data_IF_369511437555
#
_entry.id   IF_369511437555
#
_cell.length_a   1.000
_cell.length_b   1.000
_cell.length_c   1.000
_cell.angle_alpha   90.00
_cell.angle_beta   90.00
_cell.angle_gamma   90.00
#
_symmetry.space_group_name_H-M   'P 1'
#
loop_
_entity.id
_entity.type
_entity.pdbx_description
1 polymer ?
#
# COMPACT_ATOMS: atom_id res chain seq x y z
N UNK A 1 -23.24 -16.17 -11.39
CA UNK A 1 -23.38 -14.95 -9.85
C UNK A 1 -25.02 -14.79 -9.55
N UNK A 2 -26.08 -15.11 -9.97
CA UNK A 2 -27.27 -15.00 -9.59
C UNK A 2 -27.67 -16.17 -8.58
N UNK A 3 -27.30 -17.23 -8.61
CA UNK A 3 -27.29 -18.39 -8.01
C UNK A 3 -26.69 -18.18 -6.55
N UNK A 4 -25.91 -17.68 -6.60
CA UNK A 4 -24.69 -17.33 -5.85
C UNK A 4 -25.36 -16.26 -4.65
N UNK A 5 -25.40 -15.32 -5.58
CA UNK A 5 -25.97 -14.55 -4.21
C UNK A 5 -27.01 -14.89 -4.01
N UNK A 6 -28.07 -15.37 -4.48
CA UNK A 6 -29.68 -16.36 -3.48
C UNK A 6 -29.20 -17.03 -2.47
N UNK A 7 -27.98 -17.94 -2.59
CA UNK A 7 -28.03 -18.70 -1.76
C UNK A 7 -27.05 -17.91 -0.52
N UNK A 8 -26.04 -16.85 -0.78
CA UNK A 8 -25.51 -16.54 0.17
C UNK A 8 -26.56 -15.64 1.20
N UNK A 9 -27.76 -14.86 0.05
CA UNK A 9 -29.03 -14.21 0.97
C UNK A 9 -29.44 -15.47 1.88
N UNK A 10 -29.68 -16.40 1.91
CA UNK A 10 -30.78 -17.59 2.33
C UNK A 10 -29.47 -17.90 3.29
N UNK A 11 -28.34 -17.83 3.62
CA UNK A 11 -27.70 -18.31 5.01
C UNK A 11 -27.61 -17.04 5.68
N UNK A 12 -27.45 -15.66 5.44
CA UNK A 12 -27.33 -14.42 6.07
C UNK A 12 -28.81 -14.57 6.68
N UNK A 13 -29.89 -14.95 5.97
CA UNK A 13 -30.95 -14.30 6.49
C UNK A 13 -31.36 -15.58 7.32
N UNK A 14 -30.99 -16.85 7.09
CA UNK A 14 -31.02 -18.40 8.55
C UNK A 14 -29.82 -18.06 9.19
N UNK A 15 -29.01 -17.59 9.26
CA UNK A 15 -28.10 -17.78 10.01
C UNK A 15 -27.48 -16.63 11.18
N UNK A 16 -27.81 -15.26 10.89
CA UNK A 16 -28.20 -13.99 11.31
C UNK A 16 -27.02 -13.19 11.64
N UNK A 17 -25.36 -13.62 10.68
CA UNK A 17 -24.64 -13.01 10.20
C UNK A 17 -25.00 -11.67 10.13
N UNK A 18 -25.58 -10.75 10.10
CA UNK A 18 -25.88 -8.95 9.42
C UNK A 18 -24.70 -7.89 10.33
N UNK A 19 -24.38 -6.92 9.71
CA UNK A 19 -23.95 -5.88 10.24
C UNK A 19 -24.95 -5.13 10.84
N UNK A 20 -24.32 -4.40 11.90
CA UNK A 20 -25.24 -3.71 12.86
C UNK A 20 -25.56 -2.66 12.17
N UNK A 21 -26.76 -1.70 12.01
CA UNK A 21 -26.97 -0.47 11.82
C UNK A 21 -26.23 0.24 11.96
N UNK A 22 -25.14 0.32 13.57
CA UNK A 22 -24.71 1.42 13.80
C UNK A 22 -23.46 1.38 12.99
N UNK A 23 -22.45 0.39 12.47
CA UNK A 23 -21.65 -0.15 12.28
C UNK A 23 -21.99 0.23 10.06
N UNK A 24 -23.45 0.03 9.57
CA UNK A 24 -23.70 0.18 8.67
C UNK A 24 -22.96 1.93 8.26
N UNK A 25 -24.35 2.48 9.11
CA UNK A 25 -23.60 4.18 9.43
C UNK A 25 -22.57 4.30 9.28
N UNK A 26 -21.43 4.33 10.56
CA UNK A 26 -20.09 4.50 10.27
C UNK A 26 -19.29 4.36 9.18
N UNK A 27 -19.84 3.18 8.32
CA UNK A 27 -19.55 2.78 7.14
C UNK A 27 -19.92 3.75 5.97
N UNK A 28 -21.13 4.04 6.21
CA UNK A 28 -21.65 5.00 5.74
C UNK A 28 -21.15 6.25 5.54
N UNK A 29 -20.85 6.92 6.55
CA UNK A 29 -20.37 8.21 7.13
C UNK A 29 -18.56 8.40 6.60
N UNK A 30 -18.03 7.11 6.33
CA UNK A 30 -16.57 6.72 5.90
C UNK A 30 -16.59 6.99 4.19
N UNK A 31 -17.73 6.71 4.06
CA UNK A 31 -18.08 6.68 2.43
C UNK A 31 -18.07 8.06 1.85
N UNK A 32 -18.42 9.19 2.80
CA UNK A 32 -18.92 10.86 2.20
C UNK A 32 -17.26 11.27 1.89
N UNK A 33 -16.55 11.08 2.87
CA UNK A 33 -15.22 11.66 2.59
C UNK A 33 -13.91 10.86 1.97
N UNK A 34 -14.52 9.65 1.55
CA UNK A 34 -13.59 8.84 0.86
C UNK A 34 -12.85 9.14 -0.84
N UNK A 35 -13.51 9.99 -1.71
CA UNK A 35 -12.59 10.49 -2.25
C UNK A 35 -12.08 11.63 -2.04
N UNK A 36 -11.86 12.62 -1.09
CA UNK A 36 -10.97 13.46 -1.16
C UNK A 36 -9.98 12.61 -0.03
N UNK A 37 -9.89 11.53 0.72
CA UNK A 37 -8.59 10.77 1.24
C UNK A 37 -8.10 10.15 0.60
N UNK A 38 -8.26 9.75 -0.63
CA UNK A 38 -8.13 8.99 -1.89
C UNK A 38 -7.17 9.77 -2.67
N UNK A 39 -8.01 10.89 -2.86
CA UNK A 39 -6.99 12.14 -3.65
C UNK A 39 -5.86 12.59 -3.26
N UNK A 40 -6.07 13.28 -1.83
CA UNK A 40 -5.09 13.32 -1.24
C UNK A 40 -3.88 12.27 -0.60
N UNK A 41 -4.29 11.21 -0.67
CA UNK A 41 -3.42 9.77 -0.82
C UNK A 41 -2.15 9.57 -1.84
N UNK A 42 -3.23 9.32 -2.74
CA UNK A 42 -3.10 9.29 -3.94
C UNK A 42 -1.59 10.41 -4.86
N UNK A 43 -1.41 11.81 -4.21
CA UNK A 43 -0.64 12.89 -4.53
C UNK A 43 0.40 13.16 -3.51
N UNK A 44 0.19 12.48 -2.64
CA UNK A 44 1.61 11.63 -1.83
C UNK A 44 2.14 10.77 -2.17
N UNK A 45 1.34 9.62 -2.42
CA UNK A 45 2.09 8.65 -2.93
C UNK A 45 2.95 8.88 -4.19
N UNK A 46 2.46 9.65 -5.33
CA UNK A 46 3.19 10.09 -6.45
C UNK A 46 4.39 10.83 -6.00
N UNK A 47 4.59 11.27 -5.48
CA UNK A 47 5.75 12.13 -4.89
C UNK A 47 6.75 11.43 -4.04
N UNK A 48 6.28 10.64 -3.40
CA UNK A 48 7.10 9.82 -2.39
C UNK A 48 7.58 8.65 -3.05
N UNK A 49 6.93 8.33 -3.94
CA UNK A 49 7.11 7.25 -5.21
C UNK A 49 8.77 7.99 -6.29
N UNK A 50 8.72 9.33 -6.43
CA UNK A 50 9.01 10.09 -7.41
C UNK A 50 10.67 10.47 -6.74
N UNK A 51 10.74 10.58 -5.36
CA UNK A 51 11.40 11.07 -4.21
C UNK A 51 12.55 9.58 -3.69
N UNK A 52 11.54 8.49 -3.53
CA UNK A 52 12.41 7.10 -3.69
C UNK A 52 12.98 6.37 -4.95
N UNK A 53 12.40 6.77 -6.03
CA UNK A 53 12.98 6.43 -7.40
C UNK A 53 14.03 7.67 -7.35
N UNK A 54 14.51 8.52 -7.12
CA UNK A 54 15.60 9.55 -6.89
C UNK A 54 16.81 8.96 -5.82
N UNK A 55 16.10 7.68 -5.01
CA UNK A 55 17.35 7.55 -3.92
C UNK A 55 18.25 6.42 -4.42
N UNK A 56 19.62 6.90 -3.86
CA UNK A 56 20.66 6.09 -4.67
C UNK A 56 21.02 4.66 -3.70
N UNK A 57 19.87 4.43 -2.79
CA UNK A 57 19.91 2.85 -2.18
C UNK A 57 18.67 2.28 -2.83
N UNK A 58 17.79 2.60 -3.21
CA UNK A 58 16.73 2.24 -4.52
C UNK A 58 16.64 1.39 -5.40
N UNK A 59 16.78 0.41 -5.68
CA UNK A 59 16.86 -0.06 -7.12
C UNK A 59 15.95 0.07 -7.69
N UNK A 60 14.86 -0.22 -7.33
CA UNK A 60 13.42 -0.32 -8.09
C UNK A 60 12.36 0.97 -7.10
N UNK A 61 11.77 1.31 -8.10
CA UNK A 61 10.12 1.62 -7.06
C UNK A 61 9.00 1.53 -8.48
N UNK A 62 7.50 0.85 -7.82
CA UNK A 62 6.62 0.64 -8.76
C UNK A 62 5.39 1.44 -8.16
N UNK A 63 4.96 2.37 -9.29
CA UNK A 63 3.58 3.36 -9.26
C UNK A 63 3.30 3.47 -10.57
N UNK A 64 1.88 3.02 -10.39
CA UNK A 64 1.28 3.80 -12.29
C UNK A 64 1.62 4.48 -12.90
N UNK A 65 1.63 5.62 -11.86
CA UNK A 65 1.64 6.88 -12.51
C UNK A 65 3.40 7.55 -12.41
N UNK A 66 4.28 7.02 -11.90
CA UNK A 66 6.31 7.19 -12.35
C UNK A 66 6.23 6.91 -13.79
N UNK A 67 6.79 7.90 -14.45
CA UNK A 67 7.42 7.79 -15.87
C UNK A 67 7.64 6.66 -16.42
N UNK A 68 8.17 5.64 -15.35
CA UNK A 68 9.35 4.49 -15.53
C UNK A 68 8.70 3.77 -15.27
N UNK A 69 6.99 3.54 -15.11
CA UNK A 69 6.33 2.73 -15.15
C UNK A 69 5.95 1.90 -16.35
N UNK A 70 6.63 0.64 -16.56
CA UNK A 70 5.69 0.05 -18.30
C UNK A 70 4.69 0.39 -18.84
N UNK A 71 3.47 0.72 -17.85
CA UNK A 71 2.32 0.56 -18.20
C UNK A 71 1.54 2.23 -17.80
N UNK A 72 2.37 3.55 -17.92
CA UNK A 72 2.39 4.37 -17.12
C UNK A 72 1.12 5.13 -18.32
N UNK A 73 1.33 5.15 -19.51
CA UNK A 73 0.18 5.79 -20.99
C UNK A 73 -1.36 4.85 -20.52
N UNK A 74 -1.14 3.45 -20.35
CA UNK A 74 -2.17 2.39 -19.66
C UNK A 74 -2.90 2.76 -18.47
N UNK A 75 -1.94 3.26 -17.71
CA UNK A 75 -2.81 3.96 -15.93
C UNK A 75 -3.43 5.20 -16.53
N UNK A 76 -2.56 6.10 -17.54
CA UNK A 76 -2.84 7.64 -17.79
C UNK A 76 -4.49 7.88 -18.36
N UNK A 77 -4.59 6.48 -18.85
CA UNK A 77 -6.06 6.63 -19.95
C UNK A 77 -7.04 6.11 -18.97
N UNK A 78 -6.86 5.00 -18.32
CA UNK A 78 -7.74 4.41 -17.34
C UNK A 78 -8.29 4.81 -15.74
N UNK A 79 -7.24 5.30 -15.37
CA UNK A 79 -7.32 6.06 -13.88
C UNK A 79 -7.49 7.56 -14.11
N UNK A 80 -7.55 8.03 -13.18
CA UNK A 80 -7.60 9.26 -12.20
C UNK A 80 -6.22 9.42 -11.29
N UNK A 81 -5.61 9.04 -10.79
CA UNK A 81 -4.55 8.56 -9.69
C UNK A 81 -3.95 7.64 -9.73
N UNK A 82 -3.20 7.85 -9.01
CA UNK A 82 -1.96 6.48 -9.20
C UNK A 82 -2.23 5.28 -8.19
N UNK A 83 -3.06 5.59 -7.50
CA UNK A 83 -3.54 5.03 -5.94
C UNK A 83 -2.56 5.11 -4.69
N UNK A 84 -2.98 4.75 -3.07
CA UNK A 84 -2.14 5.60 -2.73
C UNK A 84 -0.65 4.12 -1.95
N UNK A 85 -0.92 3.16 -2.77
CA UNK A 85 0.21 2.15 -2.32
C UNK A 85 1.50 2.52 -3.59
N UNK A 86 2.94 2.18 -2.82
CA UNK A 86 3.89 2.55 -3.62
C UNK A 86 4.74 1.40 -3.32
N UNK A 87 5.53 0.18 -3.69
CA UNK A 87 6.23 -0.38 -3.47
C UNK A 87 7.25 -0.30 -4.06
N UNK A 88 8.79 -0.34 -3.21
CA UNK A 88 10.15 0.22 -3.34
C UNK A 88 10.97 -1.35 -3.51
N UNK A 89 12.02 -1.31 -3.91
CA UNK A 89 12.83 -2.32 -3.55
C UNK A 89 14.64 -1.52 -2.92
N UNK A 90 14.64 -2.01 -1.92
CA UNK A 90 16.32 -1.03 -1.10
C UNK A 90 17.06 -2.41 -2.08
N UNK A 91 18.65 -1.31 -2.26
CA UNK A 91 19.96 -2.40 -1.98
C UNK A 91 20.01 -2.92 -0.90
N UNK A 92 19.41 -4.38 -0.59
CA UNK A 92 20.06 -5.21 0.71
C UNK A 92 18.84 -6.37 0.95
N UNK A 93 19.08 -6.58 2.16
CA UNK A 93 18.50 -8.11 2.06
C UNK A 93 17.15 -7.70 3.42
N UNK A 94 17.26 -8.49 4.33
CA UNK A 94 15.61 -8.96 4.79
C UNK A 94 15.90 -8.16 6.20
N UNK A 95 17.42 -8.11 6.21
CA UNK A 95 17.89 -7.40 7.73
C UNK A 95 18.28 -5.58 7.77
N UNK A 96 18.50 -4.95 6.60
CA UNK A 96 18.31 -3.60 5.90
C UNK A 96 17.12 -3.55 6.10
N UNK A 97 15.93 -4.18 5.33
CA UNK A 97 14.99 -4.04 5.12
C UNK A 97 13.77 -3.59 6.45
N UNK A 98 14.03 -4.48 7.56
CA UNK A 98 13.87 -4.56 8.78
C UNK A 98 14.50 -3.35 9.58
N UNK A 99 15.82 -3.08 9.22
CA UNK A 99 16.44 -1.75 10.02
C UNK A 99 15.61 -0.72 9.51
N UNK A 100 15.39 -0.14 8.26
CA UNK A 100 14.62 0.56 7.50
C UNK A 100 13.14 0.92 8.32
N UNK A 101 12.17 -0.90 8.51
CA UNK A 101 11.12 -0.56 9.19
C UNK A 101 11.32 0.06 10.15
N UNK A 102 11.93 -0.28 10.98
CA UNK A 102 12.13 -0.15 12.77
C UNK A 102 12.61 1.36 12.95
N UNK A 103 13.14 1.84 11.80
CA UNK A 103 13.41 3.84 12.42
C UNK A 103 12.59 4.29 11.76
N UNK A 104 11.87 3.83 11.01
CA UNK A 104 10.20 4.94 10.85
C UNK A 104 9.55 5.46 12.42
N UNK A 105 9.31 7.05 12.05
CA UNK A 105 8.69 7.18 13.67
C UNK A 105 7.37 7.35 12.85
N UNK A 106 6.90 7.70 11.86
CA UNK A 106 4.98 8.13 11.35
C UNK A 106 4.98 7.05 10.68
N UNK A 107 5.19 6.10 10.27
CA UNK A 107 4.89 5.03 9.68
C UNK A 107 4.61 3.79 10.19
N UNK A 108 3.66 3.50 10.50
CA UNK A 108 3.30 2.12 11.28
C UNK A 108 3.82 0.85 10.56
N UNK A 109 4.37 -0.29 11.46
CA UNK A 109 4.22 -1.56 10.65
C UNK A 109 2.77 -2.24 10.33
N UNK A 110 2.25 -2.64 9.09
CA UNK A 110 1.14 -3.09 9.52
C UNK A 110 1.39 -3.85 7.79
N UNK A 111 0.19 -5.34 7.84
CA UNK A 111 0.19 -5.34 6.57
C UNK A 111 -1.53 -5.25 5.94
N UNK A 112 -1.83 -4.20 6.29
CA UNK A 112 -2.93 -3.71 6.18
C UNK A 112 -2.69 -2.69 5.02
N UNK A 113 -3.49 -1.73 4.30
CA UNK A 113 -3.54 -1.04 3.38
C UNK A 113 -4.81 0.04 3.46
N UNK A 114 -4.17 1.40 3.09
CA UNK A 114 -5.59 2.40 2.65
C UNK A 114 -6.33 2.84 4.22
N UNK A 115 -5.56 2.69 4.96
CA UNK A 115 -5.88 3.37 6.21
C UNK A 115 -5.54 5.31 6.15
N UNK A 116 -6.12 5.91 6.92
CA UNK A 116 -5.65 7.34 7.03
C UNK A 116 -4.18 7.56 7.56
N UNK A 117 -3.13 6.74 8.01
CA UNK A 117 -2.35 6.39 8.37
C UNK A 117 -1.37 5.57 7.59
N UNK A 118 -0.32 6.17 7.19
CA UNK A 118 1.26 5.49 6.82
C UNK A 118 1.43 3.99 7.35
N UNK A 119 1.13 3.01 6.68
CA UNK A 119 1.30 1.76 6.64
C UNK A 119 2.65 1.26 6.01
N UNK A 120 3.46 0.56 6.57
CA UNK A 120 4.67 -0.19 5.91
C UNK A 120 4.55 -1.89 6.09
N UNK A 121 4.98 -2.86 5.16
CA UNK A 121 4.61 -4.26 5.20
C UNK A 121 6.41 -4.24 4.31
N UNK A 122 6.77 -5.75 4.80
CA UNK A 122 7.78 -6.56 4.20
C UNK A 122 7.03 -7.52 3.37
N UNK A 123 6.85 -7.66 2.51
CA UNK A 123 5.77 -8.95 1.76
C UNK A 123 6.25 -10.47 1.68
N UNK A 124 7.49 -10.55 1.71
CA UNK A 124 8.30 -11.26 1.99
C UNK A 124 8.36 -12.37 2.90
N UNK A 125 8.22 -11.72 3.93
CA UNK A 125 7.68 -12.06 5.18
C UNK A 125 6.12 -12.42 6.11
N UNK A 126 5.52 -11.53 4.87
CA UNK A 126 4.05 -11.18 5.97
C UNK A 126 3.02 -11.87 4.39
N UNK A 127 2.62 -11.39 3.65
CA UNK A 127 1.47 -11.68 2.92
C UNK A 127 1.83 -12.62 1.66
N UNK A 128 2.92 -12.56 1.49
CA UNK A 128 3.54 -13.80 0.44
C UNK A 128 4.48 -14.38 0.87
N UNK A 129 4.17 -15.08 2.31
CA UNK A 129 5.22 -15.74 2.89
C UNK A 129 5.57 -17.36 2.73
N UNK A 130 3.75 -17.44 2.41
CA UNK A 130 3.28 -19.32 1.84
C UNK A 130 3.67 -19.25 0.49
N UNK A 131 4.32 -18.30 -0.53
CA UNK A 131 4.91 -18.23 -1.45
C UNK A 131 5.41 -19.41 -1.99
N UNK A 132 6.95 -19.30 -1.05
CA UNK A 132 8.27 -19.83 -1.22
C UNK A 132 9.04 -19.01 -1.99
N UNK A 133 10.30 -18.74 -1.74
CA UNK A 133 11.07 -18.08 -2.38
C UNK A 133 11.11 -17.93 -4.08
N UNK A 134 11.26 -18.92 -4.45
CA UNK A 134 11.47 -19.18 -6.29
C UNK A 134 9.73 -18.73 -6.75
N UNK A 135 8.94 -18.25 -6.04
CA UNK A 135 7.67 -18.17 -6.33
C UNK A 135 8.03 -16.58 -6.44
N UNK A 136 8.12 -16.19 -5.24
CA UNK A 136 7.81 -14.83 -5.22
C UNK A 136 8.67 -13.70 -6.09
N UNK A 137 10.45 -14.69 -6.03
CA UNK A 137 11.48 -14.09 -6.97
C UNK A 137 10.54 -13.79 -8.53
N UNK A 138 9.90 -14.81 -8.86
CA UNK A 138 9.17 -15.36 -10.47
C UNK A 138 8.45 -14.04 -10.40
N UNK A 139 7.67 -13.24 -9.68
CA UNK A 139 6.73 -12.31 -9.22
C UNK A 139 7.44 -10.81 -8.94
N UNK A 140 8.86 -10.85 -8.58
CA UNK A 140 9.55 -9.71 -8.63
C UNK A 140 10.23 -9.40 -7.03
N UNK A 141 9.30 -10.11 -6.05
CA UNK A 141 9.40 -9.85 -4.61
C UNK A 141 10.51 -10.41 -3.90
N UNK A 142 11.76 -9.35 -3.88
CA UNK A 142 12.83 -10.27 -2.93
C UNK A 142 12.79 -9.83 -1.85
N UNK A 143 13.57 -10.15 -1.34
CA UNK A 143 13.76 -9.54 0.68
C UNK A 143 14.34 -8.01 0.77
N UNK A 144 14.41 -7.43 -0.11
CA UNK A 144 14.45 -6.17 -0.31
C UNK A 144 13.76 -5.43 -0.82
N UNK A 145 12.67 -6.06 -0.75
CA UNK A 145 11.02 -5.16 -1.23
C UNK A 145 10.30 -4.96 0.03
N UNK A 146 9.84 -3.69 -0.28
CA UNK A 146 8.84 -3.14 1.00
C UNK A 146 7.58 -2.23 0.12
N UNK A 147 6.46 -2.65 0.60
CA UNK A 147 5.07 -2.19 0.46
C UNK A 147 4.52 -1.16 1.44
N UNK A 148 4.46 0.14 1.16
CA UNK A 148 4.08 1.48 1.75
C UNK A 148 2.45 1.76 1.58
N UNK A 149 1.91 1.66 2.26
CA UNK A 149 0.35 2.41 2.28
C UNK A 149 0.20 3.91 2.43
N UNK A 150 0.37 4.41 1.72
CA UNK A 150 0.40 6.24 2.16
C UNK A 150 -1.13 6.72 2.76
N UNK A 151 -0.78 7.25 3.89
CA UNK A 151 -1.67 7.74 4.79
C UNK A 151 -1.95 8.95 3.69
N UNK A 152 -2.92 9.81 5.25
CA UNK A 152 -3.02 11.57 5.18
C UNK A 152 -2.03 12.05 5.74
N UNK A 153 -0.75 11.47 6.16
CA UNK A 153 0.47 12.80 7.05
C UNK A 153 0.71 13.83 5.65
N UNK A 154 1.50 14.97 6.53
CA UNK A 154 1.86 15.87 5.37
C UNK A 154 2.57 15.41 4.65
N UNK A 155 3.34 15.53 3.07
CA UNK A 155 4.02 14.92 2.73
C UNK A 155 5.76 15.53 3.32
N UNK A 156 6.18 16.83 4.11
CA UNK A 156 7.14 17.22 5.06
C UNK A 156 7.55 16.08 5.60
N UNK A 157 6.44 15.96 6.08
CA UNK A 157 7.18 15.09 7.71
C UNK A 157 7.70 13.47 7.04
N UNK A 158 7.17 13.21 5.78
CA UNK A 158 7.17 11.76 4.93
C UNK A 158 8.60 11.79 4.77
N UNK A 159 9.04 12.99 4.17
CA UNK A 159 10.36 13.55 2.96
C UNK A 159 11.34 13.39 4.11
N UNK A 160 11.20 13.79 5.20
CA UNK A 160 12.15 14.30 6.07
C UNK A 160 12.77 12.55 6.93
N UNK A 161 11.69 11.25 6.95
CA UNK A 161 12.34 10.85 7.42
C UNK A 161 12.30 9.18 6.53
N UNK A 162 11.96 9.16 5.29
CA UNK A 162 12.49 8.29 4.76
C UNK A 162 14.51 8.31 4.13
N UNK A 163 14.99 9.82 4.16
CA UNK A 163 15.95 10.23 3.46
C UNK A 163 16.87 10.02 4.52
N UNK A 164 16.84 9.98 5.60
CA UNK A 164 17.48 9.79 7.04
C UNK A 164 17.50 8.52 7.41
N UNK A 165 16.47 7.79 7.23
CA UNK A 165 16.87 6.60 7.76
C UNK A 165 18.08 5.68 6.59
N UNK A 166 18.06 6.01 5.49
CA UNK A 166 18.19 5.49 3.77
C UNK A 166 20.11 5.49 4.14
N UNK A 167 20.48 6.59 5.37
CA UNK A 167 21.77 7.32 5.50
C UNK A 167 22.32 6.30 7.14
N UNK A 168 21.92 5.19 7.41
CA UNK A 168 22.44 4.40 8.68
C UNK A 168 23.58 3.41 7.79
#
# INVERSE_FOLDING_TARGET
QRQMCIRDRNLVRHTGPTMSAFNAWVLLKGLETLRLRVEAQAATALKLAEVLEAHPKVSRVVHPFLVSHPQHELAKRQMSGGGSVVTFQIDGDKAEAFALMNALRIVDISNNLGDSKSMITHPATTTHRRMGADARAAIGITDGTLRLSVGLEAVSYTHLTLPTICSV
#
